data_IF_955156432020
#
_entry.id   IF_955156432020
#
_cell.length_a   1.000
_cell.length_b   1.000
_cell.length_c   1.000
_cell.angle_alpha   90.00
_cell.angle_beta   90.00
_cell.angle_gamma   90.00
#
_symmetry.space_group_name_H-M   'P 1'
#
loop_
_entity.id
_entity.type
_entity.pdbx_description
1 polymer ?
#
# COMPACT_ATOMS: atom_id res chain seq x y z
N UNK A 1 11.12 -58.45 -38.99
CA UNK A 1 12.02 -57.19 -38.41
C UNK A 1 11.57 -56.21 -39.42
N UNK A 2 11.07 -55.46 -38.64
CA UNK A 2 10.99 -53.99 -39.06
C UNK A 2 11.55 -52.47 -38.61
N UNK A 3 12.34 -52.25 -39.48
CA UNK A 3 12.97 -50.93 -38.86
C UNK A 3 11.87 -49.50 -38.76
N UNK A 4 11.61 -49.29 -37.35
CA UNK A 4 11.40 -48.12 -37.06
C UNK A 4 12.44 -46.58 -36.92
N UNK A 5 12.10 -45.82 -37.96
CA UNK A 5 12.78 -44.86 -37.96
C UNK A 5 13.10 -43.42 -36.93
N UNK A 6 13.09 -43.04 -36.17
CA UNK A 6 13.20 -42.17 -34.87
C UNK A 6 13.45 -40.62 -35.32
N UNK A 7 12.51 -40.26 -36.04
CA UNK A 7 12.95 -38.55 -36.50
C UNK A 7 12.48 -37.80 -35.29
N UNK A 8 13.83 -37.08 -35.56
CA UNK A 8 14.29 -36.19 -34.51
C UNK A 8 13.54 -34.52 -33.78
N UNK A 9 12.30 -34.21 -33.57
CA UNK A 9 11.72 -33.22 -33.65
C UNK A 9 12.45 -32.16 -32.67
N UNK A 10 13.33 -31.16 -33.29
CA UNK A 10 13.55 -29.94 -32.31
C UNK A 10 12.50 -29.15 -32.30
N UNK A 11 12.12 -29.30 -30.94
CA UNK A 11 11.27 -27.66 -30.16
C UNK A 11 11.81 -27.17 -29.97
N UNK A 12 11.68 -25.93 -30.92
CA UNK A 12 11.72 -24.72 -30.67
C UNK A 12 11.30 -23.85 -29.53
N UNK A 13 12.13 -23.46 -28.55
CA UNK A 13 11.91 -23.12 -27.27
C UNK A 13 11.83 -21.79 -27.90
N UNK A 14 10.97 -21.07 -28.96
CA UNK A 14 10.73 -19.75 -28.73
C UNK A 14 10.40 -18.60 -27.21
N UNK A 15 10.91 -17.92 -27.42
CA UNK A 15 11.61 -17.23 -26.00
C UNK A 15 9.77 -16.61 -25.15
N UNK A 16 9.46 -16.83 -24.62
CA UNK A 16 8.25 -16.34 -23.26
C UNK A 16 9.16 -14.28 -23.26
N UNK A 17 8.76 -14.01 -24.24
CA UNK A 17 9.72 -12.14 -24.18
C UNK A 17 8.34 -11.75 -23.11
N UNK A 18 8.11 -11.24 -22.06
CA UNK A 18 8.01 -10.28 -21.76
C UNK A 18 6.53 -9.14 -21.77
N UNK A 19 4.84 -9.74 -22.14
CA UNK A 19 4.73 -8.93 -22.76
C UNK A 19 3.28 -8.48 -21.35
N UNK A 20 3.80 -8.33 -20.46
CA UNK A 20 3.37 -7.72 -19.34
C UNK A 20 3.00 -6.17 -18.75
N UNK A 21 3.21 -5.30 -19.86
CA UNK A 21 3.29 -3.60 -19.60
C UNK A 21 2.50 -3.29 -20.42
N UNK A 22 1.13 -3.65 -20.66
CA UNK A 22 0.50 -2.74 -21.98
C UNK A 22 -1.70 -3.17 -21.35
N UNK A 23 -2.14 -3.18 -19.80
CA UNK A 23 -2.72 -3.08 -19.77
C UNK A 23 -3.25 -1.62 -19.44
N UNK A 24 -3.45 -0.80 -20.72
CA UNK A 24 -4.28 0.59 -20.37
C UNK A 24 -6.13 0.32 -19.61
N UNK A 25 -6.22 -0.59 -18.86
CA UNK A 25 -7.39 -0.27 -18.01
C UNK A 25 -7.62 0.86 -17.40
N UNK A 26 -8.72 0.99 -18.32
CA UNK A 26 -9.64 2.70 -17.31
C UNK A 26 -10.03 2.17 -15.92
N UNK A 27 -9.11 2.62 -15.23
CA UNK A 27 -9.58 2.38 -13.44
C UNK A 27 -10.68 3.26 -13.48
N UNK A 28 -12.12 2.39 -13.06
CA UNK A 28 -13.43 3.49 -13.12
C UNK A 28 -12.78 4.16 -11.68
N UNK A 29 -13.29 5.14 -11.59
CA UNK A 29 -13.56 5.81 -10.02
C UNK A 29 -14.83 5.84 -9.60
N UNK A 30 -14.93 5.29 -8.63
CA UNK A 30 -15.93 5.76 -7.91
C UNK A 30 -16.15 7.18 -7.18
N UNK A 31 -16.26 7.94 -7.75
CA UNK A 31 -16.33 9.76 -6.76
C UNK A 31 -17.01 9.20 -5.90
N UNK A 32 -16.23 9.46 -4.60
CA UNK A 32 -16.87 9.63 -3.60
C UNK A 32 -16.59 11.04 -3.08
N UNK A 33 -17.78 11.68 -2.85
CA UNK A 33 -17.85 13.12 -2.73
C UNK A 33 -17.89 13.34 -1.18
N UNK A 34 -16.88 14.35 -1.03
CA UNK A 34 -16.32 14.89 0.33
C UNK A 34 -17.60 15.64 1.05
N UNK A 35 -17.74 15.53 2.46
CA UNK A 35 -18.42 16.42 3.21
C UNK A 35 -17.06 17.31 3.39
N UNK A 36 -17.38 18.69 4.03
CA UNK A 36 -16.07 19.49 4.34
C UNK A 36 -15.00 18.96 5.26
N UNK A 37 -16.07 17.57 6.03
CA UNK A 37 -15.10 16.81 7.00
C UNK A 37 -14.61 15.52 6.53
N UNK A 38 -13.41 15.22 7.07
CA UNK A 38 -12.80 13.77 6.80
C UNK A 38 -13.83 13.22 7.14
N UNK A 39 -13.99 11.84 6.09
CA UNK A 39 -14.58 10.55 6.69
C UNK A 39 -14.62 10.26 8.10
N UNK A 40 -15.89 10.12 8.71
CA UNK A 40 -15.95 9.93 10.32
C UNK A 40 -15.10 8.51 10.68
N UNK A 41 -15.14 7.79 9.45
CA UNK A 41 -13.69 6.58 10.03
C UNK A 41 -12.26 6.92 10.20
N UNK A 42 -11.42 7.79 10.00
CA UNK A 42 -10.70 8.39 10.04
C UNK A 42 -10.36 9.96 10.56
N UNK A 43 -11.62 10.64 10.51
CA UNK A 43 -11.47 12.43 10.84
C UNK A 43 -10.63 12.38 12.08
N UNK A 44 -10.26 11.33 13.11
CA UNK A 44 -9.92 11.86 14.36
C UNK A 44 -8.19 10.83 14.24
N UNK A 45 -7.46 10.57 13.23
CA UNK A 45 -6.62 10.29 12.82
C UNK A 45 -5.48 9.90 13.29
N UNK A 46 -5.38 11.35 14.23
CA UNK A 46 -4.09 12.49 14.16
C UNK A 46 -4.02 12.13 15.93
N UNK A 47 -4.99 11.29 16.77
CA UNK A 47 -5.39 10.46 18.39
C UNK A 47 -4.97 9.51 18.30
N UNK A 48 -4.53 8.95 16.82
CA UNK A 48 -4.42 6.84 17.37
C UNK A 48 -3.08 6.56 16.99
N UNK A 49 -2.79 5.28 17.14
CA UNK A 49 -1.18 4.68 17.75
C UNK A 49 -0.33 5.40 16.23
N UNK A 50 0.23 6.19 16.59
CA UNK A 50 1.62 6.61 15.44
C UNK A 50 2.96 5.38 15.96
N UNK A 51 2.21 4.88 14.59
CA UNK A 51 3.57 4.03 13.85
C UNK A 51 4.82 4.27 14.15
N UNK A 52 5.42 5.11 13.14
CA UNK A 52 6.37 5.89 12.89
C UNK A 52 6.75 6.68 14.30
N UNK A 53 6.02 6.44 15.07
CA UNK A 53 7.15 7.44 16.44
C UNK A 53 6.95 8.38 16.67
N UNK A 54 8.71 9.20 17.45
CA UNK A 54 8.97 10.27 17.00
C UNK A 54 10.05 10.14 15.61
N UNK A 55 10.06 8.78 15.10
CA UNK A 55 11.24 8.69 13.62
C UNK A 55 10.54 8.75 12.71
N UNK A 56 9.98 9.62 12.17
CA UNK A 56 9.51 9.49 10.88
C UNK A 56 10.47 9.60 9.88
N UNK A 57 9.98 8.77 8.67
CA UNK A 57 10.78 8.07 8.09
C UNK A 57 10.45 7.89 6.39
N UNK A 58 11.69 7.74 5.69
CA UNK A 58 11.18 7.41 4.34
C UNK A 58 10.35 6.31 3.74
N UNK A 59 10.12 5.46 4.69
CA UNK A 59 9.55 4.20 4.37
C UNK A 59 10.68 3.52 3.28
N UNK A 60 11.03 3.73 3.27
CA UNK A 60 12.15 3.07 1.92
C UNK A 60 13.22 2.58 2.25
N UNK A 61 13.49 1.70 3.30
CA UNK A 61 14.88 1.58 3.66
C UNK A 61 15.48 0.73 2.80
N UNK A 62 14.71 0.02 1.58
CA UNK A 62 14.89 -0.63 0.26
C UNK A 62 15.17 0.16 -1.38
N UNK A 63 14.93 0.80 -1.27
CA UNK A 63 14.80 1.56 -2.59
C UNK A 63 13.82 1.17 -3.22
N UNK A 64 12.95 0.45 -2.38
CA UNK A 64 11.74 -0.14 -3.37
C UNK A 64 10.74 1.08 -3.90
N UNK A 65 10.60 1.74 -3.31
CA UNK A 65 10.06 3.23 -3.43
C UNK A 65 10.49 4.29 -4.69
N UNK A 66 11.69 3.28 -4.82
CA UNK A 66 12.58 4.94 -6.10
C UNK A 66 11.14 5.09 -7.40
N UNK A 67 11.12 5.99 -7.72
CA UNK A 67 9.96 6.34 -8.83
C UNK A 67 8.35 6.35 -8.75
N UNK A 68 8.59 5.95 -7.39
CA UNK A 68 7.32 5.48 -6.83
C UNK A 68 6.84 6.22 -5.17
N UNK A 69 5.79 6.96 -4.71
CA UNK A 69 5.71 7.79 -3.73
C UNK A 69 6.96 8.74 -3.42
N UNK A 70 7.50 9.39 -3.88
CA UNK A 70 8.69 9.66 -4.00
C UNK A 70 9.67 9.48 -2.76
N UNK A 71 9.96 7.82 -3.18
CA UNK A 71 11.27 7.45 -2.36
C UNK A 71 11.82 7.76 -0.98
N UNK A 72 12.56 8.27 -1.20
CA UNK A 72 13.69 8.47 -0.07
C UNK A 72 13.65 9.87 0.38
N UNK A 73 12.76 10.54 -0.75
CA UNK A 73 12.73 12.20 -0.38
C UNK A 73 11.62 12.39 -0.21
N UNK A 74 10.51 11.70 0.08
CA UNK A 74 9.25 11.89 1.52
C UNK A 74 9.62 11.39 2.31
N UNK A 75 8.60 11.95 3.35
CA UNK A 75 8.97 11.53 4.71
C UNK A 75 7.26 11.09 5.16
N UNK A 76 7.39 10.25 5.66
CA UNK A 76 5.93 9.53 6.54
C UNK A 76 5.71 9.93 7.51
N UNK A 77 4.52 9.34 7.82
CA UNK A 77 3.74 9.88 8.93
C UNK A 77 2.39 8.60 8.90
N UNK A 78 2.68 7.44 9.73
CA UNK A 78 1.81 6.60 9.55
C UNK A 78 0.94 6.60 10.87
N UNK A 79 -0.35 6.03 10.67
CA UNK A 79 -1.39 6.38 11.93
C UNK A 79 -2.15 4.93 11.96
N UNK A 80 -2.42 4.38 12.77
CA UNK A 80 -3.48 2.77 12.85
C UNK A 80 -4.38 3.04 13.81
N UNK A 81 -5.54 2.91 14.11
CA UNK A 81 -6.86 3.13 14.77
C UNK A 81 -6.56 1.78 16.00
N UNK A 82 -7.52 1.82 16.55
CA UNK A 82 -7.07 1.00 17.99
C UNK A 82 -7.27 -0.46 17.78
N UNK A 83 -8.09 -1.03 16.54
CA UNK A 83 -8.46 -2.05 16.20
C UNK A 83 -6.91 -2.51 15.58
N UNK A 84 -6.56 -2.32 15.10
CA UNK A 84 -5.29 -3.26 14.48
C UNK A 84 -3.92 -2.68 15.09
N UNK A 85 -4.00 -1.65 16.08
CA UNK A 85 -2.77 -1.38 16.91
C UNK A 85 -1.94 -2.63 17.62
N UNK A 86 -3.15 -3.28 18.07
CA UNK A 86 -2.27 -4.46 18.70
C UNK A 86 -1.64 -5.51 17.95
N UNK A 87 -2.27 -5.71 16.63
CA UNK A 87 -1.29 -6.43 15.64
C UNK A 87 -0.31 -5.61 15.30
N UNK A 88 -0.36 -4.03 15.19
CA UNK A 88 0.64 -3.26 14.42
C UNK A 88 2.32 -3.63 15.50
N UNK A 89 2.16 -3.43 16.60
CA UNK A 89 3.37 -3.77 17.31
C UNK A 89 3.55 -4.87 17.52
N UNK A 90 3.35 -6.26 16.74
CA UNK A 90 3.72 -7.93 16.95
C UNK A 90 4.74 -7.48 15.71
N UNK A 91 5.73 -8.71 15.80
CA UNK A 91 6.36 -9.47 15.11
C UNK A 91 5.73 -10.33 13.91
N UNK A 92 6.05 -10.44 12.74
CA UNK A 92 5.73 -11.69 12.55
C UNK A 92 4.50 -11.42 11.36
N UNK A 93 3.59 -12.98 11.16
CA UNK A 93 2.57 -12.54 10.28
C UNK A 93 1.46 -12.14 10.67
N UNK A 94 1.45 -10.45 10.56
CA UNK A 94 0.30 -9.98 10.61
C UNK A 94 -0.93 -10.36 10.16
N UNK A 95 -2.28 -10.13 10.74
CA UNK A 95 -3.43 -10.49 10.47
C UNK A 95 -4.36 -9.57 10.88
N UNK A 96 -4.73 -8.48 10.24
CA UNK A 96 -4.96 -7.01 10.91
C UNK A 96 -7.12 -7.55 10.94
N UNK A 97 -7.71 -7.73 12.03
CA UNK A 97 -8.51 -7.56 11.79
C UNK A 97 -9.73 -6.59 11.29
N UNK A 98 -10.89 -7.30 10.49
CA UNK A 98 -11.62 -5.85 9.91
C UNK A 98 -12.16 -4.40 10.88
N UNK A 99 -12.17 -3.68 10.06
CA UNK A 99 -12.42 -2.32 10.80
C UNK A 99 -11.03 -1.69 11.25
N UNK A 100 -10.28 -2.10 10.60
CA UNK A 100 -8.51 -1.90 10.90
C UNK A 100 -8.79 -0.63 9.81
N UNK A 101 -8.22 0.50 10.25
CA UNK A 101 -7.75 1.72 9.28
C UNK A 101 -6.41 2.06 10.02
N UNK A 102 -5.95 2.18 8.51
CA UNK A 102 -3.88 2.70 8.47
C UNK A 102 -4.35 4.12 7.56
N UNK A 103 -4.03 5.22 8.32
CA UNK A 103 -3.33 6.51 7.69
C UNK A 103 -2.55 6.58 7.18
N UNK A 104 -2.21 7.20 6.61
CA UNK A 104 -0.77 7.93 5.82
C UNK A 104 -0.59 9.23 5.04
N UNK A 105 0.23 9.75 6.05
CA UNK A 105 0.80 10.70 5.52
C UNK A 105 1.96 11.55 5.09
N UNK A 106 2.07 11.58 3.72
CA UNK A 106 3.39 11.80 2.85
C UNK A 106 3.35 12.85 2.60
N UNK A 107 4.84 13.80 3.33
CA UNK A 107 5.39 15.17 2.84
C UNK A 107 6.48 15.14 2.12
N UNK A 108 6.62 15.88 1.13
CA UNK A 108 7.41 15.92 -0.11
C UNK A 108 8.69 15.85 -0.02
N UNK A 109 9.31 16.48 1.45
CA UNK A 109 10.49 16.56 1.87
C UNK A 109 10.39 16.84 3.46
N UNK A 110 11.83 16.82 4.07
CA UNK A 110 11.90 17.41 5.64
C UNK A 110 11.09 18.24 6.00
N UNK A 111 11.89 19.47 5.57
CA UNK A 111 10.95 20.75 5.46
C UNK A 111 9.28 20.85 5.47
N UNK A 112 8.72 20.63 4.98
CA UNK A 112 7.42 20.11 4.59
C UNK A 112 6.64 19.22 5.90
N UNK A 113 7.50 18.23 6.32
CA UNK A 113 7.06 17.54 7.71
C UNK A 113 7.60 18.06 9.00
N UNK A 114 8.72 18.48 8.91
CA UNK A 114 8.67 19.42 10.03
C UNK A 114 8.03 21.01 10.04
N UNK A 115 7.53 21.52 9.20
CA UNK A 115 5.95 22.15 9.09
C UNK A 115 4.77 22.15 9.20
N UNK A 116 4.75 20.58 9.03
CA UNK A 116 3.56 19.90 9.19
C UNK A 116 2.68 20.69 8.03
N UNK A 117 3.01 20.98 7.04
CA UNK A 117 2.76 21.48 5.51
C UNK A 117 2.21 20.51 4.34
N UNK A 118 0.59 20.82 4.27
CA UNK A 118 0.35 20.01 3.09
C UNK A 118 0.50 18.69 3.20
N UNK A 119 0.42 17.98 3.90
CA UNK A 119 0.01 16.40 3.80
C UNK A 119 -0.33 15.79 2.52
N UNK A 120 0.28 14.76 1.18
CA UNK A 120 -0.91 13.79 1.26
C UNK A 120 -1.58 12.61 1.61
N UNK A 121 -2.47 12.54 1.89
CA UNK A 121 -3.54 11.65 3.02
C UNK A 121 -3.60 10.32 1.91
N UNK A 122 -2.58 9.23 2.64
CA UNK A 122 -3.85 7.90 2.00
C UNK A 122 -3.99 7.66 3.33
N UNK A 123 -5.43 6.48 2.79
CA UNK A 123 -5.88 5.78 3.72
C UNK A 123 -6.20 4.43 3.21
N UNK A 124 -6.03 3.23 3.98
CA UNK A 124 -6.00 1.72 4.01
C UNK A 124 -7.04 1.28 5.27
N UNK A 125 -8.38 0.55 4.55
CA UNK A 125 -9.11 0.20 5.12
C UNK A 125 -9.63 -1.48 4.68
N UNK A 126 -9.24 -2.19 6.11
CA UNK A 126 -9.66 -4.10 6.33
C UNK A 126 -11.29 -3.79 6.50
N UNK A 127 -11.72 -4.50 4.86
CA UNK A 127 -13.56 -4.89 5.29
C UNK A 127 -13.52 -6.00 6.29
N UNK A 128 -14.59 -6.80 6.16
CA UNK A 128 -14.95 -7.85 6.39
C UNK A 128 -14.97 -8.77 5.43
N UNK A 129 -14.37 -10.03 5.99
CA UNK A 129 -13.98 -11.05 4.85
C UNK A 129 -15.13 -11.63 3.84
N UNK A 130 -14.12 -11.15 2.36
CA UNK A 130 -14.88 -11.80 1.38
C UNK A 130 -15.65 -10.05 0.54
N UNK A 131 -15.70 -9.21 1.31
CA UNK A 131 -15.83 -8.04 0.74
C UNK A 131 -14.96 -7.26 -0.30
N UNK A 132 -13.90 -7.48 -0.33
CA UNK A 132 -12.98 -6.96 -1.53
C UNK A 132 -12.12 -8.31 -1.98
N UNK A 133 -12.42 -9.67 -2.47
CA UNK A 133 -11.50 -10.89 -2.49
C UNK A 133 -10.05 -10.21 -3.22
N UNK A 134 -10.27 -9.63 -4.62
CA UNK A 134 -9.03 -9.20 -5.35
C UNK A 134 -8.43 -8.30 -4.71
N UNK A 135 -8.38 -7.76 -3.37
CA UNK A 135 -7.37 -6.89 -2.07
C UNK A 135 -7.04 -7.47 -1.07
N UNK A 136 -7.44 -8.91 -0.86
CA UNK A 136 -7.52 -9.58 0.30
C UNK A 136 -8.35 -8.87 1.32
N UNK A 137 -9.56 -7.93 1.13
CA UNK A 137 -9.99 -7.38 1.87
C UNK A 137 -9.71 -5.74 2.07
N UNK A 138 -9.06 -5.47 1.89
CA UNK A 138 -8.37 -4.27 1.94
C UNK A 138 -8.88 -3.19 0.65
N UNK A 139 -9.31 -1.80 1.22
CA UNK A 139 -10.02 -0.99 0.31
C UNK A 139 -8.22 0.18 0.83
N UNK A 140 -8.45 1.14 -0.92
CA UNK A 140 -7.53 2.35 -0.66
C UNK A 140 -7.79 3.28 -0.88
N UNK A 141 -7.75 4.36 -0.43
CA UNK A 141 -8.08 5.89 -0.60
C UNK A 141 -6.95 6.70 -0.98
N UNK A 142 -7.02 7.38 -1.57
CA UNK A 142 -5.89 8.85 -2.13
C UNK A 142 -6.56 10.31 -1.46
N UNK A 143 -6.29 11.47 -0.61
CA UNK A 143 -6.74 12.50 -0.72
C UNK A 143 -6.11 13.23 -1.44
N UNK A 144 -6.82 14.50 -2.40
CA UNK A 144 -6.74 15.28 -3.23
C UNK A 144 -6.80 16.68 -2.60
N UNK A 145 -5.59 17.61 -2.52
CA UNK A 145 -5.28 18.81 -1.57
C UNK A 145 -6.25 19.88 -2.89
N UNK A 146 -6.66 19.55 -4.21
CA UNK A 146 -7.08 20.61 -4.90
C UNK A 146 -8.86 20.28 -4.51
N UNK A 147 -9.21 19.46 -4.31
CA UNK A 147 -10.80 19.60 -3.61
C UNK A 147 -11.49 18.65 -3.07
N UNK A 148 -10.35 18.70 -1.80
CA UNK A 148 -10.89 17.68 -0.41
C UNK A 148 -11.63 16.36 -1.01
N UNK A 149 -10.71 15.56 -2.05
CA UNK A 149 -12.08 14.19 -2.29
C UNK A 149 -10.65 13.26 -1.60
N UNK A 150 -11.18 12.04 -1.76
CA UNK A 150 -10.97 10.67 -1.26
C UNK A 150 -11.25 10.02 -2.78
N UNK A 151 -10.01 9.83 -3.81
CA UNK A 151 -10.48 8.83 -4.85
C UNK A 151 -10.56 7.31 -4.55
N UNK A 152 -11.04 6.48 -4.98
CA UNK A 152 -10.72 4.71 -4.54
C UNK A 152 -9.48 4.51 -5.46
N UNK A 153 -8.64 4.08 -4.84
CA UNK A 153 -7.44 3.52 -5.87
C UNK A 153 -6.75 1.88 -5.53
N UNK A 154 -8.36 1.30 -5.98
CA UNK A 154 -7.96 -0.21 -5.75
C UNK A 154 -7.31 -0.48 -6.57
N UNK A 155 -6.96 -1.00 -7.97
CA UNK A 155 -6.03 -1.49 -8.58
C UNK A 155 -5.08 -1.04 -8.91
N UNK A 156 -4.60 0.80 -8.26
CA UNK A 156 -3.70 1.07 -8.45
C UNK A 156 -2.94 0.97 -7.41
N UNK A 157 -3.14 1.08 -5.95
CA UNK A 157 -2.48 0.23 -4.46
C UNK A 157 -2.40 -0.95 -4.38
N UNK A 158 -3.64 -1.87 -4.92
CA UNK A 158 -3.06 -2.98 -4.31
C UNK A 158 -2.46 -3.97 -5.47
N UNK A 159 -2.02 -3.45 -6.52
CA UNK A 159 -0.44 -4.24 -6.90
C UNK A 159 0.50 -3.98 -6.67
N UNK A 160 0.90 -2.90 -5.55
CA UNK A 160 2.23 -2.51 -4.79
C UNK A 160 2.11 -3.59 -3.58
N UNK A 161 0.87 -3.14 -2.77
CA UNK A 161 0.58 -3.86 -1.85
C UNK A 161 0.97 -5.47 -1.63
N UNK A 162 0.67 -6.25 -2.79
CA UNK A 162 0.90 -7.60 -2.60
C UNK A 162 2.20 -7.92 -2.37
N UNK A 163 3.39 -7.16 -2.41
CA UNK A 163 4.66 -7.00 -2.17
C UNK A 163 4.48 -7.50 -0.75
N UNK A 164 3.90 -7.30 0.18
CA UNK A 164 3.83 -7.10 1.78
C UNK A 164 2.53 -8.29 2.04
N UNK A 165 1.77 -9.15 1.20
CA UNK A 165 0.70 -10.29 1.74
C UNK A 165 1.26 -10.97 2.54
N UNK A 166 2.44 -11.62 3.34
CA UNK A 166 2.72 -11.76 4.75
C UNK A 166 3.22 -11.25 5.77
N UNK A 167 2.76 -10.01 5.31
CA UNK A 167 2.23 -8.96 6.69
C UNK A 167 0.86 -8.27 6.22
N UNK A 168 -0.14 -8.85 5.53
CA UNK A 168 -1.10 -8.56 5.29
C UNK A 168 -1.33 -7.39 4.71
N UNK A 169 -0.39 -7.33 3.71
CA UNK A 169 -0.24 -5.95 2.91
C UNK A 169 -0.11 -4.77 3.48
N UNK A 170 0.76 -4.54 4.73
CA UNK A 170 1.15 -3.45 5.15
C UNK A 170 2.68 -3.69 5.57
N UNK A 171 3.13 -2.34 4.50
CA UNK A 171 4.84 -2.30 4.57
C UNK A 171 5.21 -2.18 6.23
N UNK A 172 4.63 -1.04 6.56
CA UNK A 172 5.21 -0.52 7.87
C UNK A 172 4.94 -0.67 9.06
N UNK A 173 5.26 -2.51 9.16
CA UNK A 173 5.13 -3.17 10.02
C UNK A 173 5.99 -2.97 11.48
N UNK A 174 5.85 -3.51 12.48
CA UNK A 174 6.97 -3.89 13.49
C UNK A 174 8.54 -4.08 13.69
N UNK A 175 8.13 -5.61 11.97
CA UNK A 175 9.33 -6.03 12.03
C UNK A 175 10.52 -4.72 10.56
N UNK A 176 9.13 -4.26 9.75
CA UNK A 176 10.36 -3.39 8.96
C UNK A 176 11.05 -1.51 9.67
N UNK A 177 10.15 -1.38 10.90
CA UNK A 177 10.25 -0.12 11.86
C UNK A 177 11.53 -1.06 12.78
N UNK A 178 12.13 -2.10 12.35
CA UNK A 178 13.36 -2.78 13.20
C UNK A 178 14.55 -2.41 12.29
N UNK A 179 14.38 -2.38 10.91
CA UNK A 179 15.11 -1.92 9.81
C UNK A 179 15.61 -0.67 9.91
N UNK A 180 14.55 0.24 10.33
CA UNK A 180 14.36 1.37 9.99
C UNK A 180 15.17 1.76 11.00
N UNK A 181 15.95 1.69 12.02
CA UNK A 181 16.57 2.24 13.36
C UNK A 181 18.06 1.54 13.19
N UNK A 182 18.45 0.94 11.98
CA UNK A 182 20.06 0.49 12.03
C UNK A 182 20.60 2.06 11.11
#
# INVERSE_FOLDING_TARGET
>A
MKKIILSLSFVAVAGFFLNSFTSSEKVSYTKYEYAADLNPLWKDYKSWYKVTHESPNTGDPTGFLDGKHSGTKAYREIYINKKGEGIQKMAGNNKYPAGTVVVKEAYKNKEAWEAKKKPVLTVMVKLDAGKSPDTSDWEYYMGSSKKNLFMNFQSFCSKCHVYAQAKDFVFMNADQLKLEKK
#
